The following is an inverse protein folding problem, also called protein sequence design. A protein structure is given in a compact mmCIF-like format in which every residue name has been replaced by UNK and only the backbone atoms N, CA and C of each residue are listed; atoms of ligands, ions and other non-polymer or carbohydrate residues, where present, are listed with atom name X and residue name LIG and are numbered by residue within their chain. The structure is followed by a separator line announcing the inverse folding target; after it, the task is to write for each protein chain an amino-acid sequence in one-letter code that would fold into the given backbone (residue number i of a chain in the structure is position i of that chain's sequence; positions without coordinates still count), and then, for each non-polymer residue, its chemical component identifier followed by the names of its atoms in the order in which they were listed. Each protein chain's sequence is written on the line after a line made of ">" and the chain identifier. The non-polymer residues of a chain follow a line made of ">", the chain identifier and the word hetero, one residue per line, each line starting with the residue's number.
data_IF_681323593038
#
_entry.id   IF_681323593038
#
_cell.length_a   1.000
_cell.length_b   1.000
_cell.length_c   1.000
_cell.angle_alpha   90.00
_cell.angle_beta   90.00
_cell.angle_gamma   90.00
#
_symmetry.space_group_name_H-M   'P 1'
#
loop_
_entity.id
_entity.type
_entity.pdbx_description
1 polymer ?
#
# COMPACT_ATOMS: atom_id res chain seq x y z
N UNK A 1 -21.79 89.29 -24.77
CA UNK A 1 -20.69 88.31 -24.03
C UNK A 1 -21.62 87.01 -23.02
N UNK A 2 -21.07 86.12 -23.31
CA UNK A 2 -21.67 84.63 -22.32
C UNK A 2 -20.49 83.97 -22.26
N UNK A 3 -20.35 83.49 -21.23
CA UNK A 3 -19.39 83.35 -20.63
C UNK A 3 -19.56 81.57 -20.46
N UNK A 4 -18.22 80.72 -20.99
CA UNK A 4 -18.79 79.12 -21.19
C UNK A 4 -17.44 78.32 -20.23
N UNK A 5 -18.14 77.80 -19.05
CA UNK A 5 -17.57 77.38 -18.34
C UNK A 5 -17.36 75.64 -18.56
N UNK A 6 -16.43 75.17 -18.38
CA UNK A 6 -15.67 73.96 -19.20
C UNK A 6 -15.63 72.99 -17.73
N UNK A 7 -16.29 72.71 -17.39
CA UNK A 7 -16.01 71.12 -15.82
C UNK A 7 -15.55 70.36 -16.58
N UNK A 8 -13.87 70.06 -15.68
CA UNK A 8 -13.48 69.08 -16.02
C UNK A 8 -14.00 67.98 -15.39
N UNK A 9 -14.10 66.78 -15.52
CA UNK A 9 -13.91 65.51 -14.57
C UNK A 9 -12.76 64.60 -14.58
N UNK A 10 -12.40 64.67 -13.18
CA UNK A 10 -11.24 64.07 -13.28
C UNK A 10 -11.62 62.50 -13.42
N UNK A 11 -11.63 61.45 -13.85
CA UNK A 11 -11.73 60.22 -13.74
C UNK A 11 -10.83 59.32 -12.61
N UNK A 12 -10.77 59.49 -11.13
CA UNK A 12 -9.77 57.92 -10.75
C UNK A 12 -9.46 56.73 -11.36
N UNK A 13 -8.49 56.29 -11.92
CA UNK A 13 -8.78 54.92 -12.13
C UNK A 13 -7.80 54.08 -10.45
N UNK A 14 -8.58 53.24 -9.91
CA UNK A 14 -8.18 52.47 -8.91
C UNK A 14 -7.83 50.98 -9.66
N UNK A 15 -6.06 51.15 -9.92
CA UNK A 15 -5.89 50.25 -9.90
C UNK A 15 -5.92 49.09 -8.69
N UNK A 16 -6.61 48.07 -8.67
CA UNK A 16 -6.86 47.01 -7.87
C UNK A 16 -5.64 45.75 -8.12
N UNK A 17 -4.57 45.99 -7.14
CA UNK A 17 -3.29 44.76 -7.37
C UNK A 17 -4.38 43.13 -6.40
N UNK A 18 -4.44 42.68 -7.12
CA UNK A 18 -5.21 41.24 -6.62
C UNK A 18 -3.67 40.30 -6.58
N UNK A 19 -3.45 40.60 -5.15
CA UNK A 19 -2.23 39.25 -4.67
C UNK A 19 -3.00 38.17 -4.66
N UNK A 20 -2.69 37.76 -5.94
CA UNK A 20 -2.90 36.32 -5.54
C UNK A 20 -1.68 35.50 -4.76
N UNK A 21 -2.50 35.17 -3.92
CA UNK A 21 -1.83 34.44 -2.49
C UNK A 21 -1.54 32.72 -3.38
N UNK A 22 -0.68 32.76 -3.27
CA UNK A 22 -0.03 31.35 -3.79
C UNK A 22 -0.40 30.58 -2.65
N UNK A 23 -1.08 30.22 -2.45
CA UNK A 23 -2.05 28.75 -1.30
C UNK A 23 -0.98 27.73 -1.64
N UNK A 24 0.26 27.23 -1.59
CA UNK A 24 0.75 26.41 -1.04
C UNK A 24 -0.32 25.52 -0.42
N UNK A 25 -0.64 24.41 -1.20
CA UNK A 25 -1.81 23.48 -0.33
C UNK A 25 -0.80 22.78 0.42
N UNK A 26 -1.65 22.39 1.64
CA UNK A 26 -0.67 21.04 2.82
C UNK A 26 -1.22 20.03 2.23
N UNK A 27 -0.17 19.08 2.68
CA UNK A 27 -0.34 17.56 2.49
C UNK A 27 -1.51 17.24 2.62
N UNK A 28 -2.08 16.38 2.18
CA UNK A 28 -3.70 16.20 2.21
C UNK A 28 -3.42 14.59 2.34
N UNK A 29 -4.10 13.89 3.55
CA UNK A 29 -4.19 12.70 4.37
C UNK A 29 -6.23 12.02 3.66
N UNK A 30 -6.19 11.34 2.68
CA UNK A 30 -7.39 11.08 2.59
C UNK A 30 -7.76 9.82 3.02
N UNK A 31 -8.93 9.61 4.24
CA UNK A 31 -9.10 8.23 4.03
C UNK A 31 -9.94 7.10 3.26
N UNK A 32 -9.79 6.12 3.52
CA UNK A 32 -10.78 4.99 2.92
C UNK A 32 -12.09 4.71 4.00
N UNK A 33 -13.12 3.59 3.69
CA UNK A 33 -14.30 2.91 4.39
C UNK A 33 -13.43 2.06 5.87
N UNK A 34 -14.11 2.31 6.79
CA UNK A 34 -13.77 1.63 8.17
C UNK A 34 -14.20 0.18 7.69
N UNK A 35 -13.27 -0.75 8.04
CA UNK A 35 -13.04 -1.98 8.35
C UNK A 35 -12.72 -2.61 9.81
N UNK A 36 -14.38 -3.00 10.48
CA UNK A 36 -13.78 -3.95 11.95
C UNK A 36 -12.88 -4.63 11.70
N UNK A 37 -11.83 -5.13 12.77
CA UNK A 37 -10.27 -6.26 13.33
C UNK A 37 -10.50 -6.11 14.37
N UNK A 38 -10.29 -7.32 15.10
CA UNK A 38 -10.63 -7.89 16.68
C UNK A 38 -11.25 -7.06 17.24
N UNK A 39 -11.09 -5.69 18.39
CA UNK A 39 -11.67 -4.96 19.16
C UNK A 39 -11.52 -3.33 18.65
N UNK A 40 -10.93 -3.87 17.30
CA UNK A 40 -10.59 -2.27 16.69
C UNK A 40 -11.15 -1.93 15.38
N UNK A 41 -10.53 -0.97 14.51
CA UNK A 41 -11.02 -1.07 13.30
C UNK A 41 -9.52 -0.45 12.68
N UNK A 42 -9.79 -1.02 10.88
CA UNK A 42 -8.50 -0.51 10.23
C UNK A 42 -9.02 0.34 8.78
N UNK A 43 -8.18 1.41 8.37
CA UNK A 43 -9.29 2.18 7.23
C UNK A 43 -7.76 2.48 6.45
N UNK A 44 -7.86 2.39 5.41
CA UNK A 44 -7.06 2.68 4.15
C UNK A 44 -6.90 4.58 4.32
N UNK A 45 -6.08 4.71 3.44
CA UNK A 45 -5.61 6.11 3.33
C UNK A 45 -4.30 6.54 2.30
N UNK A 46 -4.76 7.59 1.50
CA UNK A 46 -3.70 8.30 0.73
C UNK A 46 -2.97 9.68 1.74
N UNK A 47 -1.96 9.80 1.37
CA UNK A 47 -1.23 10.99 1.67
C UNK A 47 -0.84 11.80 0.06
N UNK A 48 -0.64 12.47 -0.20
CA UNK A 48 -0.73 13.45 -0.81
C UNK A 48 -0.16 15.06 -0.70
N UNK A 49 1.28 14.93 -1.29
CA UNK A 49 2.10 16.54 -1.35
C UNK A 49 1.13 17.76 -1.74
N UNK A 50 2.11 18.73 -1.32
CA UNK A 50 1.23 19.96 -1.50
C UNK A 50 1.01 20.72 -3.02
N UNK A 51 1.56 19.43 -4.16
CA UNK A 51 1.22 19.42 -5.84
C UNK A 51 0.38 18.38 -5.85
N UNK A 52 -1.09 17.73 -4.47
CA UNK A 52 -1.50 16.77 -5.05
C UNK A 52 -0.67 15.10 -6.06
N UNK A 53 0.59 14.81 -5.42
CA UNK A 53 1.08 13.73 -5.96
C UNK A 53 1.34 12.90 -4.93
N UNK A 54 0.86 11.49 -5.19
CA UNK A 54 0.94 10.31 -3.71
C UNK A 54 2.20 10.56 -3.46
N UNK A 55 2.15 10.61 -2.08
CA UNK A 55 3.45 10.45 -1.39
C UNK A 55 3.53 9.37 -0.70
N UNK A 56 1.93 8.57 -0.47
CA UNK A 56 2.42 7.22 0.50
C UNK A 56 0.76 6.90 0.52
N UNK A 57 0.63 5.63 0.19
CA UNK A 57 -0.80 5.03 0.10
C UNK A 57 -0.32 3.57 1.82
N UNK A 58 -1.58 3.83 2.40
CA UNK A 58 -1.46 2.57 3.41
C UNK A 58 -2.73 2.54 3.84
N UNK A 59 -2.64 1.92 5.54
CA UNK A 59 -3.83 1.96 6.61
C UNK A 59 -2.78 1.88 7.60
N UNK A 60 -4.28 2.61 8.69
CA UNK A 60 -3.96 2.54 9.98
C UNK A 60 -4.60 1.93 10.58
N UNK A 61 -4.19 0.97 11.79
CA UNK A 61 -4.80 -0.24 12.29
C UNK A 61 -4.87 1.06 13.56
N UNK A 62 -6.53 0.90 14.71
CA UNK A 62 -6.68 1.40 15.78
C UNK A 62 -5.69 0.23 16.82
N UNK A 63 -5.35 0.75 18.18
CA UNK A 63 -4.53 0.08 18.98
C UNK A 63 -5.33 -1.33 19.64
N UNK A 64 -6.59 -1.06 19.79
CA UNK A 64 -6.91 -2.69 19.84
C UNK A 64 -7.89 -3.50 18.69
N UNK A 65 -6.98 -3.46 17.78
CA UNK A 65 -7.42 -3.80 16.53
C UNK A 65 -6.28 -5.12 16.52
N UNK A 66 -5.10 -5.63 17.59
CA UNK A 66 -4.84 -6.37 17.74
C UNK A 66 -5.65 -7.58 18.44
N UNK A 67 -6.28 -6.96 19.32
CA UNK A 67 -7.21 -7.85 20.37
C UNK A 67 -8.49 -8.65 20.28
N UNK A 68 -8.65 -9.90 21.06
CA UNK A 68 -9.91 -10.77 20.24
C UNK A 68 -9.42 -11.20 18.69
N UNK A 69 -8.69 -11.41 18.56
CA UNK A 69 -8.66 -11.89 16.95
C UNK A 69 -8.68 -13.79 17.17
N UNK A 70 -8.95 -14.03 16.04
CA UNK A 70 -9.30 -15.53 15.87
C UNK A 70 -7.80 -16.18 16.33
N UNK A 71 -7.93 -17.47 17.26
CA UNK A 71 -6.62 -17.24 17.31
C UNK A 71 -6.29 -19.29 16.73
N UNK A 72 -7.64 -19.63 15.57
CA UNK A 72 -7.69 -21.00 15.12
C UNK A 72 -7.85 -20.32 13.34
N UNK A 73 -7.23 -21.67 12.75
CA UNK A 73 -7.58 -21.99 11.23
C UNK A 73 -9.22 -21.96 11.12
N UNK A 74 -9.74 -21.80 9.99
CA UNK A 74 -8.86 -20.91 8.82
C UNK A 74 -8.30 -19.25 9.17
N UNK A 75 -7.00 -18.80 8.56
CA UNK A 75 -7.07 -17.45 8.52
C UNK A 75 -7.90 -16.73 8.34
N UNK A 76 -7.82 -15.48 8.51
CA UNK A 76 -8.57 -14.55 8.48
C UNK A 76 -8.53 -13.51 7.09
N UNK A 77 -9.29 -13.05 6.36
CA UNK A 77 -8.94 -11.95 5.20
C UNK A 77 -9.45 -10.96 5.27
N UNK A 78 -9.20 -9.49 5.72
CA UNK A 78 -9.90 -8.45 5.60
C UNK A 78 -9.44 -7.30 4.37
N UNK A 79 -11.04 -7.38 3.71
CA UNK A 79 -10.66 -6.52 2.34
C UNK A 79 -10.93 -5.18 2.48
N UNK A 80 -10.11 -4.31 1.86
CA UNK A 80 -10.02 -2.65 2.59
C UNK A 80 -9.94 -2.44 1.14
N UNK A 81 -11.03 -1.25 0.69
CA UNK A 81 -10.89 -0.47 -0.70
C UNK A 81 -10.07 0.76 -0.37
N UNK A 82 -9.28 0.88 -1.30
CA UNK A 82 -8.41 2.26 -1.51
C UNK A 82 -9.29 3.45 -1.24
N UNK A 83 -8.63 4.76 -1.13
CA UNK A 83 -9.49 5.84 -1.54
C UNK A 83 -9.28 5.93 -3.19
N UNK A 84 -10.50 6.47 -3.91
CA UNK A 84 -10.54 7.00 -5.01
C UNK A 84 -8.76 7.74 -5.61
N UNK A 85 -8.22 8.68 -4.77
CA UNK A 85 -7.07 9.09 -5.12
C UNK A 85 -6.14 8.33 -5.29
N UNK A 86 -6.23 7.46 -4.60
CA UNK A 86 -4.98 6.07 -4.32
C UNK A 86 -5.25 5.24 -5.71
N UNK A 87 -6.33 4.97 -6.52
CA UNK A 87 -6.10 3.90 -7.00
C UNK A 87 -6.49 4.67 -8.53
N UNK A 88 -6.73 5.91 -8.81
CA UNK A 88 -6.52 7.20 -10.07
C UNK A 88 -4.69 7.46 -9.83
N UNK A 89 -3.82 7.24 -8.99
CA UNK A 89 -3.00 7.71 -9.07
C UNK A 89 -1.20 6.68 -9.49
N UNK A 90 -2.35 5.72 -8.43
CA UNK A 90 -0.98 4.79 -8.24
C UNK A 90 -1.56 3.37 -8.95
N UNK A 91 -1.06 1.97 -9.29
CA UNK A 91 -1.46 0.66 -9.34
C UNK A 91 -2.35 -0.04 -8.65
N UNK A 92 -1.81 0.34 -7.35
CA UNK A 92 -2.96 -0.43 -6.44
C UNK A 92 -4.57 0.02 -6.51
N UNK A 93 -5.36 -1.06 -5.99
CA UNK A 93 -6.97 -1.15 -6.39
C UNK A 93 -7.13 -1.28 -5.28
N UNK A 94 -6.56 -2.26 -4.10
CA UNK A 94 -7.10 -2.73 -2.65
C UNK A 94 -5.99 -2.93 -2.03
N UNK A 95 -6.45 -3.19 -0.60
CA UNK A 95 -5.37 -3.91 0.37
C UNK A 95 -6.47 -4.84 1.19
N UNK A 96 -5.73 -6.06 0.93
CA UNK A 96 -5.99 -7.65 1.80
C UNK A 96 -5.03 -7.48 2.92
N UNK A 97 -5.69 -7.52 4.31
CA UNK A 97 -4.70 -8.01 5.33
C UNK A 97 -5.60 -9.33 5.65
N UNK A 98 -3.97 -10.46 5.76
CA UNK A 98 -4.45 -11.49 5.86
C UNK A 98 -3.70 -11.84 7.09
N UNK A 99 -4.52 -12.35 8.11
CA UNK A 99 -4.12 -12.39 9.89
C UNK A 99 -4.21 -14.17 9.66
N UNK A 100 -2.51 -14.26 10.02
CA UNK A 100 -2.20 -16.03 10.16
C UNK A 100 -1.75 -16.47 11.36
N UNK A 101 -2.64 -16.70 12.28
CA UNK A 101 -2.74 -17.13 13.89
C UNK A 101 -1.49 -18.50 14.15
N UNK A 102 -1.30 -19.22 12.65
CA UNK A 102 -0.22 -20.31 13.85
C UNK A 102 0.67 -20.25 12.41
N UNK A 103 0.96 -18.83 11.64
CA UNK A 103 1.73 -18.76 10.57
C UNK A 103 1.51 -19.75 9.26
N UNK A 104 2.35 -19.92 8.35
CA UNK A 104 1.76 -20.95 6.51
C UNK A 104 3.00 -21.23 6.13
N UNK A 105 3.37 -21.99 5.63
CA UNK A 105 4.60 -22.32 4.71
C UNK A 105 5.40 -21.26 4.46
N UNK A 106 6.51 -21.35 4.30
CA UNK A 106 7.49 -22.37 4.60
C UNK A 106 7.69 -23.03 5.79
N UNK A 107 7.96 -24.44 6.08
CA UNK A 107 8.19 -24.78 7.55
C UNK A 107 9.36 -24.20 7.88
N UNK A 108 9.34 -23.92 9.24
CA UNK A 108 10.05 -23.03 9.85
C UNK A 108 10.62 -21.88 9.78
N UNK A 109 10.02 -21.15 8.94
CA UNK A 109 10.33 -19.61 8.15
C UNK A 109 9.21 -18.94 8.40
N UNK A 110 7.75 -18.94 8.16
CA UNK A 110 6.43 -18.31 8.58
C UNK A 110 5.58 -19.23 9.34
N UNK A 111 5.83 -19.81 10.07
CA UNK A 111 5.19 -20.90 10.89
C UNK A 111 5.06 -20.07 12.32
N UNK A 112 5.17 -18.80 12.18
CA UNK A 112 4.57 -17.58 13.63
C UNK A 112 3.48 -16.99 13.29
N UNK A 113 2.27 -16.75 14.36
CA UNK A 113 1.61 -15.61 13.76
C UNK A 113 2.30 -14.37 13.25
N UNK A 114 1.37 -14.11 12.24
CA UNK A 114 2.22 -12.93 11.63
C UNK A 114 0.44 -12.48 10.55
N UNK A 115 0.88 -11.39 10.15
CA UNK A 115 -0.17 -11.05 9.41
C UNK A 115 0.64 -10.54 7.47
N UNK A 116 0.15 -10.72 6.48
CA UNK A 116 0.04 -10.21 5.43
C UNK A 116 -0.23 -9.10 4.32
N UNK A 117 0.02 -8.25 4.80
CA UNK A 117 -0.56 -6.95 3.60
C UNK A 117 -0.40 -6.58 2.32
N UNK A 118 -1.15 -7.29 1.48
CA UNK A 118 -1.25 -7.35 0.27
C UNK A 118 -1.83 -6.11 -0.17
N UNK A 119 -1.03 -5.57 -0.67
CA UNK A 119 -1.19 -4.22 -1.85
C UNK A 119 -1.87 -4.77 -3.49
N UNK A 120 -2.77 -5.01 -3.72
CA UNK A 120 -3.11 -5.51 -5.11
C UNK A 120 -2.95 -4.48 -5.94
N UNK A 121 -2.23 -4.58 -7.37
CA UNK A 121 -2.56 -4.23 -8.40
C UNK A 121 -3.53 -4.51 -9.19
N UNK A 122 -4.05 -5.98 -9.17
CA UNK A 122 -5.20 -6.78 -9.92
C UNK A 122 -6.45 -6.15 -8.97
N UNK A 123 -7.66 -5.83 -9.92
CA UNK A 123 -9.11 -5.82 -9.41
C UNK A 123 -9.38 -6.82 -8.32
N UNK A 124 -10.33 -6.33 -7.29
CA UNK A 124 -11.20 -6.83 -6.09
C UNK A 124 -11.29 -8.17 -6.93
N UNK A 125 -12.36 -7.82 -7.74
CA UNK A 125 -13.35 -8.86 -8.21
C UNK A 125 -12.66 -10.27 -9.16
N UNK A 126 -10.86 -9.75 -9.28
CA UNK A 126 -10.55 -10.73 -10.36
C UNK A 126 -9.90 -11.58 -9.46
N UNK A 127 -8.73 -11.18 -8.38
CA UNK A 127 -8.10 -11.44 -7.29
C UNK A 127 -8.95 -12.61 -6.69
N UNK A 128 -10.20 -12.64 -6.26
CA UNK A 128 -11.20 -13.43 -5.81
C UNK A 128 -11.71 -14.34 -6.29
N UNK A 129 -11.48 -14.12 -8.04
CA UNK A 129 -11.90 -15.47 -9.01
C UNK A 129 -10.06 -16.64 -9.21
N UNK A 130 -9.43 -16.11 -8.47
CA UNK A 130 -8.35 -16.96 -8.39
C UNK A 130 -8.27 -18.44 -7.94
N UNK A 131 -8.52 -19.24 -8.72
CA UNK A 131 -8.96 -20.57 -8.16
C UNK A 131 -7.70 -21.22 -7.43
N UNK A 132 -8.37 -22.29 -6.63
CA UNK A 132 -6.98 -23.04 -6.27
C UNK A 132 -5.77 -23.42 -7.21
N UNK A 133 -4.48 -23.88 -6.48
CA UNK A 133 -3.17 -24.27 -7.57
C UNK A 133 -3.86 -25.07 -8.72
N UNK A 134 -4.13 -26.41 -8.00
CA UNK A 134 -4.71 -27.84 -8.64
C UNK A 134 -5.14 -27.66 -9.90
N UNK A 135 -6.13 -26.49 -9.74
CA UNK A 135 -6.89 -26.14 -11.14
C UNK A 135 -6.83 -24.82 -12.43
N UNK A 136 -5.78 -24.23 -11.66
CA UNK A 136 -4.77 -23.47 -12.82
C UNK A 136 -3.50 -22.93 -12.50
N UNK A 137 -2.91 -24.38 -12.39
CA UNK A 137 -1.29 -24.67 -12.41
C UNK A 137 -0.69 -23.63 -13.47
N UNK A 138 -0.96 -24.08 -14.67
CA UNK A 138 -0.14 -23.27 -15.91
C UNK A 138 -0.68 -21.86 -16.15
N UNK A 139 -1.32 -20.89 -15.30
CA UNK A 139 -1.01 -19.71 -15.04
C UNK A 139 -0.88 -19.38 -13.49
N UNK A 140 -0.49 -19.68 -12.89
CA UNK A 140 0.31 -19.39 -11.59
C UNK A 140 1.95 -19.92 -12.28
N UNK A 141 2.22 -20.95 -12.67
CA UNK A 141 3.24 -21.09 -12.96
C UNK A 141 3.81 -20.21 -14.40
N UNK A 142 2.87 -19.34 -15.07
CA UNK A 142 3.12 -18.37 -16.03
C UNK A 142 4.06 -17.28 -15.68
N UNK A 143 5.06 -17.34 -15.54
CA UNK A 143 6.14 -15.87 -14.64
C UNK A 143 5.59 -15.06 -14.99
N UNK A 144 5.86 -14.08 -14.56
CA UNK A 144 6.55 -12.21 -15.33
C UNK A 144 7.60 -12.42 -15.83
N UNK A 145 7.36 -11.80 -16.87
CA UNK A 145 8.41 -11.83 -18.04
C UNK A 145 10.02 -11.28 -16.75
N UNK A 146 11.08 -11.28 -17.44
CA UNK A 146 12.59 -10.67 -16.91
C UNK A 146 12.08 -8.71 -16.72
N UNK A 147 12.73 -8.70 -15.51
CA UNK A 147 12.62 -7.10 -14.88
C UNK A 147 11.66 -6.41 -14.70
N UNK A 148 10.08 -7.59 -14.21
CA UNK A 148 8.98 -7.01 -13.60
C UNK A 148 8.73 -7.53 -11.76
N UNK A 149 9.84 -8.12 -11.62
CA UNK A 149 10.41 -8.76 -10.45
C UNK A 149 11.97 -8.99 -10.21
N UNK A 150 12.58 -8.19 -8.94
CA UNK A 150 13.73 -7.93 -8.49
C UNK A 150 14.47 -9.42 -8.58
N UNK A 151 15.80 -9.60 -9.22
CA UNK A 151 16.42 -11.21 -9.48
C UNK A 151 16.87 -11.60 -8.02
N UNK A 152 16.88 -11.08 -6.77
CA UNK A 152 16.90 -11.59 -5.62
C UNK A 152 15.62 -12.40 -5.54
N UNK A 153 14.17 -12.19 -5.89
CA UNK A 153 13.27 -13.05 -5.46
C UNK A 153 13.07 -14.48 -6.61
N UNK A 154 12.67 -15.04 -5.68
CA UNK A 154 12.45 -16.72 -6.21
C UNK A 154 11.08 -16.78 -6.19
N UNK A 155 10.56 -17.24 -6.68
CA UNK A 155 9.00 -17.98 -6.89
C UNK A 155 8.75 -18.95 -6.09
N UNK A 156 8.11 -19.26 -4.71
CA UNK A 156 7.78 -20.38 -3.95
C UNK A 156 7.02 -21.63 -4.88
N UNK A 157 7.13 -22.70 -4.28
CA UNK A 157 6.29 -23.81 -4.54
C UNK A 157 4.82 -23.73 -4.77
N UNK A 158 3.73 -24.14 -5.80
CA UNK A 158 2.09 -23.57 -5.34
C UNK A 158 1.89 -22.34 -6.24
N UNK A 159 1.29 -22.36 -5.46
CA UNK A 159 0.31 -20.29 -5.52
C UNK A 159 -0.87 -20.52 -4.99
N UNK A 160 -1.22 -19.75 -4.03
CA UNK A 160 -2.60 -19.54 -3.15
C UNK A 160 -3.85 -19.00 -3.76
N UNK A 161 -5.13 -19.54 -3.67
CA UNK A 161 -6.36 -18.96 -4.23
C UNK A 161 -6.68 -17.86 -3.17
N UNK A 162 -7.35 -16.45 -4.54
CA UNK A 162 -7.09 -15.34 -4.21
C UNK A 162 -6.20 -14.69 -4.23
N UNK A 163 -5.00 -15.07 -4.61
CA UNK A 163 -3.59 -14.22 -4.19
C UNK A 163 -3.12 -14.48 -5.19
N UNK A 164 -2.14 -15.70 -5.66
CA UNK A 164 -1.02 -16.20 -6.69
C UNK A 164 -0.07 -16.76 -6.28
N UNK A 165 0.76 -16.83 -7.17
CA UNK A 165 2.09 -16.90 -6.80
C UNK A 165 2.68 -16.17 -5.92
N UNK A 166 3.76 -16.70 -4.39
CA UNK A 166 4.25 -16.04 -4.21
C UNK A 166 5.81 -15.60 -4.34
N UNK A 167 6.30 -14.71 -4.21
CA UNK A 167 8.09 -14.16 -5.07
C UNK A 167 8.48 -13.84 -3.61
N UNK A 168 9.85 -14.81 -2.60
CA UNK A 168 10.27 -14.07 -1.56
C UNK A 168 11.77 -13.69 -2.01
N UNK A 169 12.32 -12.87 -1.42
CA UNK A 169 13.82 -12.22 -1.19
C UNK A 169 14.79 -13.45 -0.81
N UNK A 170 15.58 -14.04 -1.57
CA UNK A 170 16.26 -14.83 -1.15
C UNK A 170 17.25 -14.58 -0.40
N UNK A 171 17.64 -13.35 -0.06
CA UNK A 171 18.82 -12.83 0.65
C UNK A 171 18.31 -12.46 2.00
N UNK A 172 16.90 -12.58 2.06
CA UNK A 172 16.20 -11.81 3.25
C UNK A 172 16.61 -12.98 4.78
N UNK A 173 16.97 -12.20 5.73
CA UNK A 173 17.80 -13.03 7.21
C UNK A 173 17.13 -14.44 7.47
N UNK A 174 15.63 -14.63 7.23
CA UNK A 174 15.03 -15.59 7.53
C UNK A 174 15.49 -16.83 6.66
N UNK A 175 15.92 -16.38 5.49
CA UNK A 175 16.59 -17.65 4.25
C UNK A 175 17.99 -17.40 4.92
N UNK A 176 18.78 -17.03 5.96
CA UNK A 176 19.99 -16.71 6.75
C UNK A 176 19.84 -17.24 8.28
N UNK A 177 18.60 -18.05 8.39
CA UNK A 177 18.71 -18.71 9.62
C UNK A 177 18.06 -17.91 11.12
N UNK A 178 18.26 -16.52 10.37
CA UNK A 178 17.35 -15.41 11.51
C UNK A 178 16.10 -15.81 11.81
N UNK A 179 15.43 -15.72 12.59
CA UNK A 179 13.87 -15.56 13.26
C UNK A 179 13.06 -14.29 12.20
N UNK A 180 12.64 -14.98 11.43
CA UNK A 180 11.34 -14.42 10.26
C UNK A 180 11.08 -12.89 11.49
N UNK A 181 10.69 -11.77 11.39
CA UNK A 181 10.24 -10.18 11.65
C UNK A 181 9.28 -9.69 11.14
N UNK A 182 10.03 -9.35 9.84
CA UNK A 182 9.24 -8.94 8.73
C UNK A 182 9.58 -9.26 7.34
N UNK A 183 9.02 -9.30 6.24
CA UNK A 183 9.75 -9.19 5.07
C UNK A 183 8.94 -8.61 3.89
N UNK A 184 9.37 -8.40 2.80
CA UNK A 184 8.41 -7.88 1.83
C UNK A 184 8.83 -9.04 0.55
N UNK A 185 7.39 -9.22 -0.37
CA UNK A 185 7.42 -10.29 -0.88
C UNK A 185 6.90 -9.72 -2.51
N UNK A 186 6.39 -10.45 -3.43
CA UNK A 186 5.95 -9.96 -4.49
C UNK A 186 4.81 -10.99 -4.82
N UNK A 187 3.55 -10.85 -5.28
CA UNK A 187 2.70 -11.96 -6.31
C UNK A 187 2.53 -11.59 -7.22
N UNK A 188 2.26 -12.85 -8.24
CA UNK A 188 2.22 -13.03 -9.67
C UNK A 188 1.29 -14.07 -9.92
N UNK A 189 0.55 -13.76 -10.76
CA UNK A 189 -0.69 -14.71 -11.10
C UNK A 189 -0.41 -14.43 -13.17
N UNK A 190 -0.67 -15.64 -13.97
CA UNK A 190 -0.94 -15.67 -15.52
C UNK A 190 0.00 -14.21 -16.20
N UNK A 191 0.92 -14.30 -15.43
CA UNK A 191 2.19 -13.13 -16.34
C UNK A 191 2.74 -12.52 -15.65
N UNK A 192 1.85 -12.07 -14.70
CA UNK A 192 1.69 -10.74 -14.76
C UNK A 192 1.94 -10.66 -13.05
N UNK A 193 2.47 -9.62 -12.63
CA UNK A 193 2.69 -9.15 -10.50
C UNK A 193 0.90 -8.47 -10.80
N UNK A 194 0.87 -9.27 -9.91
CA UNK A 194 -0.66 -9.12 -8.91
C UNK A 194 -0.58 -8.26 -7.79
N UNK A 195 0.08 -8.43 -6.78
CA UNK A 195 0.70 -7.35 -5.30
C UNK A 195 1.30 -7.34 -4.93
N UNK A 196 1.87 -6.41 -4.15
CA UNK A 196 2.85 -6.42 -3.19
C UNK A 196 2.52 -6.49 -2.03
N UNK A 197 3.75 -7.27 -0.98
CA UNK A 197 3.58 -7.40 0.20
C UNK A 197 4.24 -7.15 1.33
N UNK A 198 3.84 -6.42 2.55
CA UNK A 198 4.67 -6.77 3.30
C UNK A 198 4.33 -7.80 4.69
N UNK A 199 4.68 -8.77 4.93
CA UNK A 199 4.53 -10.05 5.84
C UNK A 199 4.81 -9.22 6.78
N UNK A 200 4.53 -9.56 7.94
CA UNK A 200 4.74 -8.83 9.58
C UNK A 200 4.40 -9.54 10.89
N UNK A 201 5.63 -10.12 11.85
CA UNK A 201 5.06 -10.73 12.74
C UNK A 201 4.06 -10.29 13.54
N UNK A 202 3.26 -10.68 14.37
CA UNK A 202 2.20 -10.11 15.60
C UNK A 202 3.33 -9.85 16.75
N UNK A 203 4.54 -10.70 17.07
CA UNK A 203 5.32 -9.73 18.16
C UNK A 203 6.04 -9.02 17.47
N UNK A 204 6.72 -8.60 16.68
CA UNK A 204 7.46 -7.91 16.21
C UNK A 204 6.45 -6.07 16.02
N UNK A 205 5.38 -6.49 15.79
CA UNK A 205 4.26 -4.91 15.46
C UNK A 205 3.66 -4.28 17.04
N UNK A 206 3.92 -5.46 18.24
CA UNK A 206 3.71 -5.68 19.11
C UNK A 206 4.82 -4.87 20.22
N UNK A 207 6.18 -4.36 19.73
CA UNK A 207 7.23 -3.58 20.04
C UNK A 207 7.12 -2.07 19.70
N UNK A 208 6.09 -1.84 18.91
CA UNK A 208 5.47 -0.34 18.26
C UNK A 208 6.92 0.04 17.45
N UNK A 209 7.68 -0.79 16.59
CA UNK A 209 8.40 -0.55 15.89
C UNK A 209 8.12 0.63 14.67
N UNK A 210 9.73 1.06 14.67
CA UNK A 210 10.02 2.30 13.68
C UNK A 210 10.15 1.50 12.47
N UNK A 211 9.82 0.97 11.66
CA UNK A 211 10.45 0.37 10.60
C UNK A 211 10.35 1.55 9.29
N UNK A 212 11.31 1.26 8.35
CA UNK A 212 11.61 2.30 7.23
C UNK A 212 12.56 1.71 6.25
N UNK A 213 12.58 1.01 4.98
CA UNK A 213 13.47 -0.12 4.64
C UNK A 213 12.87 0.58 2.84
N UNK A 214 14.04 -0.06 2.36
CA UNK A 214 13.77 0.38 0.92
C UNK A 214 13.40 -0.86 0.30
N UNK A 215 12.73 -0.59 -0.67
CA UNK A 215 12.13 -2.18 -1.53
C UNK A 215 13.03 -2.63 -2.76
N UNK A 216 13.47 -3.56 -3.01
CA UNK A 216 14.35 -3.89 -3.93
C UNK A 216 13.20 -4.14 -5.07
N UNK A 217 13.28 -2.68 -6.22
CA UNK A 217 12.61 -2.46 -7.03
C UNK A 217 12.24 -3.46 -8.05
N UNK A 218 11.66 -3.52 -9.22
CA UNK A 218 11.98 -4.22 -10.66
C UNK A 218 12.39 -3.06 -11.52
N UNK A 219 12.74 -3.46 -12.93
CA UNK A 219 12.94 -2.61 -13.83
C UNK A 219 12.14 -2.26 -14.64
N UNK A 220 10.95 -2.69 -14.87
CA UNK A 220 9.79 -2.85 -15.81
C UNK A 220 8.38 -3.23 -14.67
N UNK A 221 7.49 -2.38 -15.13
CA UNK A 221 6.36 -2.10 -14.30
C UNK A 221 4.80 -2.31 -15.32
N UNK A 222 3.80 -3.06 -14.33
CA UNK A 222 2.75 -3.58 -15.28
C UNK A 222 1.99 -2.25 -15.72
N UNK A 223 1.71 -1.38 -14.96
CA UNK A 223 1.52 0.18 -15.57
C UNK A 223 1.89 1.55 -15.73
N UNK A 224 2.00 2.64 -16.06
CA UNK A 224 2.37 3.91 -16.12
C UNK A 224 2.06 4.21 -14.24
N UNK A 225 2.40 4.73 -13.81
CA UNK A 225 1.94 5.39 -12.40
C UNK A 225 3.03 5.70 -11.53
N UNK A 226 2.64 6.08 -10.23
CA UNK A 226 3.68 6.55 -9.25
C UNK A 226 3.81 4.85 -8.04
N UNK A 227 4.66 4.82 -7.88
CA UNK A 227 5.08 3.17 -7.45
C UNK A 227 6.07 3.83 -6.23
N UNK A 228 5.77 2.83 -5.18
CA UNK A 228 6.46 3.31 -3.73
C UNK A 228 8.25 2.59 -4.32
N UNK A 229 9.00 3.18 -3.61
CA UNK A 229 10.34 2.73 -2.96
C UNK A 229 10.57 2.70 -1.96
N UNK A 230 10.10 2.42 -1.10
CA UNK A 230 9.61 2.23 0.69
C UNK A 230 8.64 1.59 0.77
N UNK A 231 9.22 0.48 2.16
CA UNK A 231 7.44 0.19 3.20
C UNK A 231 7.70 0.78 4.76
N UNK A 232 7.16 0.88 5.11
CA UNK A 232 7.55 1.77 7.00
C UNK A 232 6.28 1.04 7.74
N UNK A 233 6.31 0.85 8.66
CA UNK A 233 5.80 1.10 9.84
C UNK A 233 5.91 2.02 10.91
N UNK A 234 5.08 2.80 11.61
CA UNK A 234 5.02 3.94 12.27
C UNK A 234 3.70 3.54 13.56
N UNK A 235 4.52 3.66 14.60
CA UNK A 235 3.71 3.68 15.74
C UNK A 235 3.18 5.16 15.91
N UNK A 236 1.69 5.44 16.09
CA UNK A 236 1.53 6.78 16.32
C UNK A 236 1.03 7.30 17.77
N UNK A 237 1.06 8.48 18.68
CA UNK A 237 0.95 8.68 19.59
C UNK A 237 -0.26 8.49 20.59
N UNK A 238 -1.00 7.68 19.83
CA UNK A 238 -2.28 7.06 20.35
C UNK A 238 -1.94 5.51 20.66
N UNK A 239 -1.10 5.14 20.04
CA UNK A 239 -0.64 3.80 19.90
C UNK A 239 -1.52 2.81 18.85
N UNK A 240 -2.15 3.59 17.88
CA UNK A 240 -2.69 3.36 16.09
C UNK A 240 -1.30 2.54 15.65
N UNK A 241 -1.50 1.99 14.43
CA UNK A 241 -0.05 1.85 13.80
C UNK A 241 -0.35 2.32 12.25
N UNK A 242 0.46 3.35 11.46
CA UNK A 242 0.44 3.14 9.98
C UNK A 242 1.62 2.23 9.42
N UNK A 243 0.84 1.38 8.54
CA UNK A 243 1.66 0.47 7.72
C UNK A 243 1.39 1.23 6.11
N UNK A 244 2.57 1.55 5.73
CA UNK A 244 2.58 2.70 4.54
C UNK A 244 3.49 1.72 3.14
N UNK A 245 3.34 1.98 2.03
CA UNK A 245 4.30 1.96 1.02
C UNK A 245 4.18 3.36 0.85
N UNK A 246 5.65 3.87 1.19
CA UNK A 246 5.95 5.51 0.65
C UNK A 246 7.38 5.58 -0.23
N UNK A 247 7.50 7.15 -0.51
CA UNK A 247 8.85 7.71 -1.33
C UNK A 247 8.22 7.62 -2.99
N UNK A 248 6.81 7.90 -3.21
CA UNK A 248 6.46 7.17 -4.32
C UNK A 248 7.08 8.13 -5.59
N UNK A 249 7.36 7.96 -6.35
CA UNK A 249 7.96 8.30 -7.92
C UNK A 249 7.27 7.56 -9.31
N UNK A 250 7.34 8.06 -10.20
CA UNK A 250 6.29 8.25 -11.57
C UNK A 250 7.92 7.21 -11.94
N UNK A 251 6.63 5.88 -13.12
CA UNK A 251 7.38 5.45 -13.69
C UNK A 251 6.56 5.03 -15.10
#
# INVERSE_FOLDING_TARGET
>A
MKKLFICLIAATVFLGCSKDDDKTSEPQRIYGPSVPMGNGNVKTWILLDAQGNPSSIGFTRSKEAFDNLPTTLPETAYMLALPDEATSKTPFQHVMINWNPQGHEPANIYTVPHFDFHFYIQPMVETMAIPTYDKAIAKFDNLPASGFIHTDFAKGPGGVPMMGAHWSDTTSPEFKGQPFTETFVFGSYDGKVTFWEQMVTMSYLKTAPTLDKAIKLPTKYEKPGYYPTRYTIRTNTDGSQDVALEGFTKR
#
